data_IF_071391154024
#
_entry.id   IF_071391154024
#
_cell.length_a   1.000
_cell.length_b   1.000
_cell.length_c   1.000
_cell.angle_alpha   90.00
_cell.angle_beta   90.00
_cell.angle_gamma   90.00
#
_symmetry.space_group_name_H-M   'P 1'
#
loop_
_entity.id
_entity.type
_entity.pdbx_description
1 polymer ?
#
# COMPACT_ATOMS: atom_id res chain seq x y z
N UNK A 1 23.98 7.75 7.64
CA UNK A 1 23.01 7.55 8.27
C UNK A 1 21.62 6.98 7.77
N UNK A 2 21.04 6.43 8.20
CA UNK A 2 19.67 5.75 7.72
C UNK A 2 18.74 6.97 7.21
N UNK A 3 18.45 7.21 6.59
CA UNK A 3 17.21 8.05 6.09
C UNK A 3 16.15 7.97 6.94
N UNK A 4 15.82 8.73 7.69
CA UNK A 4 14.80 8.68 8.53
C UNK A 4 13.05 8.59 7.40
N UNK A 5 13.37 8.66 6.05
CA UNK A 5 12.21 8.39 5.17
C UNK A 5 12.30 6.90 4.89
N UNK A 6 13.25 6.03 5.46
CA UNK A 6 12.99 4.63 5.14
C UNK A 6 12.25 4.09 6.32
N UNK A 7 11.97 4.92 7.51
CA UNK A 7 11.36 3.73 8.86
C UNK A 7 9.92 4.43 8.57
N UNK A 8 9.84 6.11 8.57
CA UNK A 8 8.72 6.93 8.03
C UNK A 8 7.67 6.28 7.58
N UNK A 9 8.14 5.99 6.23
CA UNK A 9 7.03 5.61 4.77
C UNK A 9 6.56 4.45 5.19
N UNK A 10 6.98 3.03 5.49
CA UNK A 10 6.49 2.06 6.03
C UNK A 10 5.39 2.25 7.82
N UNK A 11 5.94 2.76 8.34
CA UNK A 11 5.34 3.44 9.63
C UNK A 11 3.95 3.92 9.35
N UNK A 12 4.07 5.22 8.77
CA UNK A 12 2.99 5.81 8.08
C UNK A 12 1.61 4.40 7.71
N UNK A 13 2.16 4.09 6.72
CA UNK A 13 1.30 3.08 5.80
C UNK A 13 0.72 2.00 6.98
N UNK A 14 1.29 1.54 7.90
CA UNK A 14 0.96 0.28 8.85
C UNK A 14 -0.52 1.16 9.96
N UNK A 15 0.45 2.43 9.77
CA UNK A 15 -0.99 3.35 10.56
C UNK A 15 -2.17 3.39 9.95
N UNK A 16 -1.98 3.84 8.97
CA UNK A 16 -3.41 3.50 7.51
C UNK A 16 -4.03 2.56 7.51
N UNK A 17 -3.08 1.71 7.44
CA UNK A 17 -3.68 0.04 7.41
C UNK A 17 -4.60 -0.02 8.50
N UNK A 18 -4.08 0.41 9.83
CA UNK A 18 -4.71 -0.08 11.24
C UNK A 18 -5.91 0.58 11.44
N UNK A 19 -5.47 1.86 10.99
CA UNK A 19 -6.90 2.91 10.96
C UNK A 19 -8.13 2.56 9.71
N UNK A 20 -7.75 2.13 8.98
CA UNK A 20 -8.52 1.59 7.78
C UNK A 20 -9.84 0.41 7.98
N UNK A 21 -8.93 -0.73 9.26
CA UNK A 21 -9.13 -1.79 9.54
C UNK A 21 -10.55 -1.70 10.67
N UNK A 22 -10.18 -0.19 11.60
CA UNK A 22 -10.91 0.34 12.57
C UNK A 22 -12.11 0.59 11.44
N UNK A 23 -12.26 1.38 10.45
CA UNK A 23 -13.43 2.13 10.16
C UNK A 23 -13.76 0.99 8.60
N UNK A 24 -13.25 -0.45 9.07
CA UNK A 24 -14.08 -1.61 8.17
C UNK A 24 -13.82 -1.06 6.81
N UNK A 25 -12.87 -0.46 6.18
CA UNK A 25 -12.85 -0.49 4.74
C UNK A 25 -11.19 -1.14 4.72
N UNK A 26 -11.78 -2.31 3.90
CA UNK A 26 -10.80 -3.80 3.86
C UNK A 26 -10.17 -3.40 2.76
N UNK A 27 -10.35 -2.46 1.68
CA UNK A 27 -10.21 -2.49 0.49
C UNK A 27 -8.92 -1.40 0.67
N UNK A 28 -9.08 -0.32 1.20
CA UNK A 28 -8.20 1.10 1.35
C UNK A 28 -6.77 -0.05 2.50
N UNK A 29 -7.13 -0.59 3.57
CA UNK A 29 -6.46 -1.36 4.69
C UNK A 29 -5.18 -2.27 3.84
N UNK A 30 -6.19 -3.00 2.60
CA UNK A 30 -5.22 -3.76 1.71
C UNK A 30 -4.49 -3.31 1.53
N UNK A 31 -4.09 -2.49 0.81
CA UNK A 31 -3.67 -1.18 -0.34
C UNK A 31 -2.43 -0.31 0.62
N UNK A 32 -2.93 -0.13 1.85
CA UNK A 32 -1.78 0.42 2.85
C UNK A 32 -1.01 -0.72 3.35
N UNK A 33 -1.08 -1.74 3.79
CA UNK A 33 -0.59 -3.00 3.55
C UNK A 33 0.54 -3.31 2.34
N UNK A 34 0.09 -3.44 1.59
CA UNK A 34 0.59 -4.02 0.08
C UNK A 34 1.64 -2.60 -0.34
N UNK A 35 1.69 -1.03 0.17
CA UNK A 35 2.27 -0.28 -0.17
C UNK A 35 3.41 -0.09 0.94
N UNK A 36 3.55 -0.37 2.21
CA UNK A 36 4.08 -0.17 3.56
C UNK A 36 5.01 -1.53 3.53
N UNK A 37 4.59 -2.70 3.19
CA UNK A 37 4.70 -3.62 3.08
C UNK A 37 6.46 -3.53 1.63
N UNK A 38 5.91 -3.58 0.99
CA UNK A 38 6.55 -2.91 -0.79
C UNK A 38 8.20 -1.92 -0.45
N UNK A 39 7.70 -1.17 0.18
CA UNK A 39 8.78 -0.27 0.66
C UNK A 39 9.56 -0.79 1.58
N UNK A 40 8.84 -1.37 2.92
CA UNK A 40 9.92 -1.88 3.85
C UNK A 40 10.37 -2.86 3.21
N UNK A 41 10.52 -4.33 2.75
CA UNK A 41 11.20 -5.10 1.44
C UNK A 41 12.18 -4.47 0.85
N UNK A 42 11.82 -3.21 0.14
CA UNK A 42 13.09 -2.45 -0.69
C UNK A 42 14.11 -1.96 0.28
N UNK A 43 13.84 -1.19 1.60
CA UNK A 43 14.25 -1.03 2.38
C UNK A 43 15.33 -1.97 3.08
N UNK A 44 14.93 -2.70 3.76
CA UNK A 44 15.48 -4.19 3.91
C UNK A 44 16.38 -5.04 3.06
N UNK A 45 16.33 -4.73 2.06
CA UNK A 45 17.05 -4.54 1.16
C UNK A 45 18.22 -4.02 0.98
N UNK A 46 17.90 -2.73 1.09
CA UNK A 46 19.02 -1.48 0.68
C UNK A 46 19.55 -1.82 1.65
N UNK A 47 19.34 -1.97 3.10
CA UNK A 47 20.08 -1.80 4.58
C UNK A 47 20.94 -3.60 4.61
N UNK A 48 21.14 -4.46 3.12
CA UNK A 48 21.65 -5.20 3.55
C UNK A 48 21.34 -6.47 4.76
N UNK A 49 20.10 -6.04 5.20
CA UNK A 49 19.25 -6.76 6.16
C UNK A 49 19.02 -7.93 5.71
N UNK A 50 18.34 -8.03 4.41
CA UNK A 50 18.39 -9.39 3.65
C UNK A 50 19.79 -9.68 2.64
N UNK A 51 20.37 -10.40 3.07
CA UNK A 51 21.05 -10.76 2.44
C UNK A 51 21.18 -12.16 1.61
N UNK A 52 20.09 -12.88 1.70
CA UNK A 52 19.89 -14.27 0.74
C UNK A 52 18.98 -14.28 -0.02
N UNK A 53 18.33 -14.80 -0.67
CA UNK A 53 17.32 -14.80 -2.25
C UNK A 53 17.18 -13.46 -2.61
N UNK A 54 17.91 -12.43 -2.92
CA UNK A 54 17.88 -11.15 -2.91
C UNK A 54 17.32 -11.35 -4.41
N UNK A 55 17.19 -12.13 -5.30
CA UNK A 55 16.06 -12.07 -6.62
C UNK A 55 14.47 -11.94 -6.07
N UNK A 56 14.39 -13.17 -5.10
CA UNK A 56 13.02 -13.13 -4.75
C UNK A 56 12.24 -12.06 -4.06
N UNK A 57 13.38 -11.59 -3.12
CA UNK A 57 12.57 -10.56 -2.45
C UNK A 57 12.56 -9.27 -2.81
N UNK A 58 13.44 -8.84 -4.02
CA UNK A 58 13.06 -7.61 -4.79
C UNK A 58 12.07 -7.86 -6.05
N UNK A 59 11.84 -8.86 -6.48
CA UNK A 59 10.87 -9.15 -7.36
C UNK A 59 9.27 -9.42 -6.61
N UNK A 60 9.05 -9.59 -5.37
CA UNK A 60 8.04 -9.45 -4.09
C UNK A 60 7.83 -8.62 -4.13
N UNK A 61 9.01 -7.35 -3.60
CA UNK A 61 8.63 -5.62 -3.55
C UNK A 61 8.20 -5.58 -4.50
N UNK A 62 8.63 -5.44 -5.56
CA UNK A 62 7.99 -5.16 -6.82
C UNK A 62 6.41 -5.48 -6.96
N UNK A 63 6.37 -6.62 -7.29
CA UNK A 63 5.24 -7.56 -7.13
C UNK A 63 4.01 -6.29 -6.24
N UNK A 64 4.14 -6.02 -4.97
CA UNK A 64 3.36 -5.64 -4.07
C UNK A 64 3.28 -4.13 -4.37
N UNK A 65 4.23 -3.46 -4.88
CA UNK A 65 4.27 -2.13 -5.90
C UNK A 65 3.61 -1.68 -7.09
N UNK A 66 3.29 -2.67 -7.93
CA UNK A 66 2.57 -2.98 -8.89
C UNK A 66 1.37 -3.02 -8.32
N UNK A 67 0.81 -4.32 -7.52
CA UNK A 67 -0.42 -4.73 -6.82
C UNK A 67 -1.35 -3.20 -5.98
N UNK A 68 -0.22 -2.57 -5.31
CA UNK A 68 -0.96 -1.48 -5.15
C UNK A 68 -1.15 -0.53 -6.19
N UNK A 69 -0.81 0.14 -6.96
CA UNK A 69 -0.92 0.69 -8.00
C UNK A 69 -2.32 0.38 -8.62
N UNK A 70 -2.35 -0.86 -8.73
CA UNK A 70 -3.74 -1.74 -9.77
C UNK A 70 -4.82 -1.28 -8.43
N UNK A 71 -4.58 -1.77 -7.06
CA UNK A 71 -5.56 -1.34 -6.03
C UNK A 71 -6.18 -0.10 -5.73
N UNK A 72 -4.98 0.78 -5.97
CA UNK A 72 -4.79 2.26 -5.96
C UNK A 72 -6.49 2.81 -6.96
N UNK A 73 -5.84 2.33 -7.83
CA UNK A 73 -6.91 2.49 -9.32
C UNK A 73 -8.26 2.38 -9.32
N UNK A 74 -8.60 1.13 -8.17
CA UNK A 74 -9.92 0.44 -8.31
C UNK A 74 -10.45 1.00 -6.87
N UNK A 75 -9.90 1.39 -5.90
CA UNK A 75 -10.24 2.35 -5.05
C UNK A 75 -11.17 3.61 -5.58
N UNK A 76 -9.79 4.25 -6.75
CA UNK A 76 -10.06 5.70 -7.14
C UNK A 76 -11.86 5.55 -7.81
N UNK A 77 -12.13 4.09 -8.63
CA UNK A 77 -13.18 3.84 -9.49
C UNK A 77 -13.94 3.22 -8.86
N UNK A 78 -13.97 2.90 -7.40
CA UNK A 78 -14.72 2.48 -6.52
C UNK A 78 -15.66 4.31 -6.26
N UNK A 79 -15.01 4.88 -5.48
CA UNK A 79 -14.83 6.35 -5.31
C UNK A 79 -15.77 6.98 -5.92
N UNK A 80 -15.28 6.92 -7.23
CA UNK A 80 -15.51 7.94 -8.53
C UNK A 80 -17.21 7.31 -8.71
N UNK A 81 -17.03 6.17 -8.58
CA UNK A 81 -18.59 5.45 -8.96
C UNK A 81 -19.81 5.73 -7.98
N UNK A 82 -19.30 5.91 -6.85
CA UNK A 82 -20.10 5.76 -5.42
C UNK A 82 -20.35 7.62 -5.68
N UNK A 83 -19.77 8.77 -6.19
CA UNK A 83 -20.38 10.12 -6.36
C UNK A 83 -21.39 10.23 -7.11
N UNK A 84 -21.14 9.79 -8.83
CA UNK A 84 -21.70 9.50 -9.60
C UNK A 84 -22.91 8.85 -9.14
N UNK A 85 -23.49 7.62 -8.19
CA UNK A 85 -24.78 7.55 -8.02
C UNK A 85 -24.94 8.30 -6.47
N UNK A 86 -24.40 9.25 -6.22
CA UNK A 86 -25.26 10.04 -5.45
C UNK A 86 -25.73 11.40 -6.12
N UNK A 87 -25.13 11.79 -6.93
CA UNK A 87 -25.65 12.40 -8.19
C UNK A 87 -26.51 12.39 -9.40
N UNK A 88 -26.89 10.70 -9.23
CA UNK A 88 -27.88 11.11 -10.00
C UNK A 88 -29.46 10.55 -9.12
N UNK A 89 -30.62 11.94 -8.69
CA UNK A 89 -31.11 11.76 -8.30
C UNK A 89 -32.78 10.56 -8.50
N UNK A 90 -32.93 9.78 -8.15
CA UNK A 90 -34.29 9.06 -8.54
C UNK A 90 -35.11 9.40 -9.19
N UNK A 91 -35.16 9.67 -10.67
CA UNK A 91 -36.36 9.61 -11.68
C UNK A 91 -37.44 8.61 -11.47
#
# INVERSE_FOLDING_TARGET
MKSLTNILIPIAFLLLAGFNFYVKNWMEATLYIMVGGGFTLLNLIRSKAIMKNLKFWNALSWALVILSIIMFLLVLLQDANKEILILQPII
#
